data_IF_128472030901
#
_entry.id   IF_128472030901
#
_cell.length_a   1.000
_cell.length_b   1.000
_cell.length_c   1.000
_cell.angle_alpha   90.00
_cell.angle_beta   90.00
_cell.angle_gamma   90.00
#
_symmetry.space_group_name_H-M   'P 1'
#
loop_
_entity.id
_entity.type
_entity.pdbx_description
1 polymer ?
#
# COMPACT_ATOMS: atom_id res chain seq x y z
N UNK A 1 16.20 57.57 30.11
CA UNK A 1 16.25 57.13 28.64
C UNK A 1 14.89 56.98 27.60
N UNK A 2 15.17 57.82 27.34
CA UNK A 2 13.52 57.59 26.63
C UNK A 2 13.92 56.99 25.40
N UNK A 3 13.64 55.25 25.01
CA UNK A 3 13.61 55.21 23.74
C UNK A 3 12.32 55.70 22.09
N UNK A 4 12.68 56.65 21.44
CA UNK A 4 12.26 56.97 20.53
C UNK A 4 11.95 56.16 19.63
N UNK A 5 11.21 55.01 19.77
CA UNK A 5 10.68 53.90 18.38
C UNK A 5 9.97 54.62 17.08
N UNK A 6 10.79 54.82 15.87
CA UNK A 6 10.20 55.26 15.05
C UNK A 6 8.84 54.52 14.04
N UNK A 7 7.64 54.43 13.62
CA UNK A 7 6.95 53.94 13.04
C UNK A 7 7.22 52.81 11.83
N UNK A 8 8.37 53.12 11.50
CA UNK A 8 8.83 52.35 10.32
C UNK A 8 9.37 50.61 10.77
N UNK A 9 9.83 50.51 12.47
CA UNK A 9 10.43 49.39 13.06
C UNK A 9 9.33 49.00 14.08
N UNK A 10 8.38 49.94 14.14
CA UNK A 10 6.78 49.00 14.77
C UNK A 10 6.35 48.15 13.39
N UNK A 11 6.09 48.70 11.96
CA UNK A 11 5.95 47.88 11.30
C UNK A 11 6.26 46.86 10.49
N UNK A 12 7.82 46.62 11.03
CA UNK A 12 8.69 45.96 10.74
C UNK A 12 8.61 44.93 11.70
N UNK A 13 8.58 45.08 12.79
CA UNK A 13 7.99 43.93 14.04
C UNK A 13 7.06 43.37 13.96
N UNK A 14 5.65 43.99 14.15
CA UNK A 14 4.65 43.71 13.69
C UNK A 14 4.65 42.25 12.24
N UNK A 15 5.13 42.83 10.85
CA UNK A 15 5.28 42.02 9.86
C UNK A 15 5.81 40.62 10.32
N UNK A 16 7.54 40.70 11.12
CA UNK A 16 7.70 39.56 11.54
C UNK A 16 7.42 38.32 12.51
N UNK A 17 6.64 39.05 13.34
CA UNK A 17 5.64 38.39 14.33
C UNK A 17 4.53 37.63 13.21
N UNK A 18 4.07 38.45 12.27
CA UNK A 18 2.59 38.15 11.95
C UNK A 18 3.69 36.64 10.40
N UNK A 19 4.76 36.60 10.05
CA UNK A 19 5.35 35.71 9.55
C UNK A 19 5.46 34.35 10.36
N UNK A 20 6.12 34.73 11.27
CA UNK A 20 6.39 33.50 12.15
C UNK A 20 5.42 32.95 12.97
N UNK A 21 4.00 33.81 13.07
CA UNK A 21 2.86 33.18 13.22
C UNK A 21 2.09 32.22 11.98
N UNK A 22 2.88 32.62 10.82
CA UNK A 22 2.04 32.21 9.35
C UNK A 22 2.54 30.40 9.17
N UNK A 23 3.88 30.21 10.09
CA UNK A 23 5.18 29.15 9.74
C UNK A 23 4.54 28.45 10.47
N UNK A 24 3.81 27.75 11.54
CA UNK A 24 3.18 27.01 12.15
C UNK A 24 1.79 26.21 11.20
N UNK A 25 1.27 27.23 10.26
CA UNK A 25 0.69 26.83 9.36
C UNK A 25 0.83 26.14 8.56
N UNK A 26 1.77 26.29 7.81
CA UNK A 26 2.43 25.69 6.52
C UNK A 26 2.94 24.57 6.86
N UNK A 27 3.49 23.94 8.08
CA UNK A 27 3.80 22.40 8.49
C UNK A 27 2.47 21.44 8.44
N UNK A 28 1.37 22.34 8.25
CA UNK A 28 0.15 21.19 9.02
C UNK A 28 -0.08 20.43 7.52
N UNK A 29 0.62 20.54 6.76
CA UNK A 29 0.31 20.40 5.01
C UNK A 29 1.12 19.16 4.84
N UNK A 30 1.94 19.19 5.38
CA UNK A 30 3.00 18.17 5.32
C UNK A 30 3.21 16.76 6.51
N UNK A 31 2.05 16.17 6.49
CA UNK A 31 2.11 14.79 7.41
C UNK A 31 1.79 13.67 6.17
N UNK A 32 2.74 13.36 5.52
CA UNK A 32 2.99 11.84 4.60
C UNK A 32 2.67 11.37 6.15
N UNK A 33 1.13 10.75 5.72
CA UNK A 33 0.85 9.86 7.23
C UNK A 33 1.55 8.77 7.25
N UNK A 34 2.39 8.61 7.93
CA UNK A 34 3.17 8.08 8.42
C UNK A 34 2.50 6.08 8.73
N UNK A 35 2.28 5.69 7.51
CA UNK A 35 1.64 4.26 7.70
C UNK A 35 1.84 3.42 8.72
N UNK A 36 1.44 3.31 9.59
CA UNK A 36 1.24 2.74 11.03
C UNK A 36 1.96 1.16 10.19
N UNK A 37 3.06 0.54 10.17
CA UNK A 37 2.91 -1.08 9.82
C UNK A 37 2.75 -1.84 11.20
N UNK A 38 1.28 -2.67 11.20
CA UNK A 38 1.49 -3.43 11.92
C UNK A 38 2.18 -4.20 13.10
N UNK A 39 2.25 -3.58 14.33
CA UNK A 39 3.19 -4.41 15.41
C UNK A 39 3.16 -5.79 15.23
N UNK A 40 3.13 -6.62 14.17
CA UNK A 40 2.34 -8.46 14.48
C UNK A 40 3.55 -9.01 14.63
N UNK A 41 4.20 -9.38 15.57
CA UNK A 41 5.17 -10.08 16.01
C UNK A 41 5.25 -11.93 15.00
N UNK A 42 4.24 -11.80 14.13
CA UNK A 42 3.92 -13.00 13.42
C UNK A 42 4.11 -12.47 11.80
N UNK A 43 5.32 -12.55 10.80
CA UNK A 43 5.53 -12.19 9.67
C UNK A 43 4.83 -13.32 8.67
N UNK A 44 3.75 -13.85 8.81
CA UNK A 44 3.08 -14.57 7.98
C UNK A 44 2.12 -13.58 7.59
N UNK A 45 1.38 -13.95 5.73
CA UNK A 45 0.51 -12.92 5.38
C UNK A 45 -0.70 -13.76 5.53
N UNK A 46 -1.58 -13.08 5.81
CA UNK A 46 -2.99 -13.21 5.59
C UNK A 46 -4.24 -12.37 5.18
N UNK A 47 -5.56 -13.01 4.88
CA UNK A 47 -6.65 -12.19 4.40
C UNK A 47 -8.26 -12.20 5.25
N UNK A 48 -8.42 -11.52 5.67
CA UNK A 48 -9.72 -11.36 6.16
C UNK A 48 -11.25 -10.67 5.28
N UNK A 49 -12.21 -11.78 5.22
CA UNK A 49 -12.99 -11.06 4.43
C UNK A 49 -14.14 -10.89 5.26
N UNK A 50 -14.70 -9.34 5.17
CA UNK A 50 -15.57 -8.76 5.80
C UNK A 50 -16.85 -9.03 5.36
N UNK A 51 -17.32 -8.66 3.62
CA UNK A 51 -18.42 -8.73 3.51
C UNK A 51 -18.35 -10.08 1.95
N UNK A 52 -18.78 -10.32 1.20
CA UNK A 52 -18.95 -11.38 0.17
C UNK A 52 -18.78 -10.25 -1.05
N UNK A 53 -18.33 -10.39 -1.67
CA UNK A 53 -17.89 -9.65 -3.31
C UNK A 53 -16.81 -8.51 -2.72
N UNK A 54 -16.61 -8.07 -1.85
CA UNK A 54 -15.98 -6.75 -1.46
C UNK A 54 -14.32 -7.36 -1.18
N UNK A 55 -13.45 -6.14 -1.31
CA UNK A 55 -12.22 -6.51 -1.44
C UNK A 55 -11.33 -7.44 -0.24
N UNK A 56 -10.60 -7.89 0.06
CA UNK A 56 -10.55 -8.52 1.24
C UNK A 56 -9.42 -7.62 1.88
N UNK A 57 -9.56 -8.05 3.09
CA UNK A 57 -8.38 -6.98 4.34
C UNK A 57 -7.27 -7.81 4.41
N UNK A 58 -5.79 -7.28 3.79
CA UNK A 58 -4.68 -8.02 4.48
C UNK A 58 -4.01 -7.32 5.91
N UNK A 59 -3.13 -8.50 6.73
CA UNK A 59 -3.13 -7.88 7.77
C UNK A 59 -1.79 -6.77 7.42
N UNK A 60 -1.50 -6.76 6.54
CA UNK A 60 -0.47 -5.36 5.89
C UNK A 60 -1.40 -4.81 5.13
N UNK A 61 -0.92 -3.42 4.97
CA UNK A 61 -2.06 -2.28 4.49
C UNK A 61 -1.38 -2.76 2.84
N UNK A 62 -1.94 -2.39 1.81
CA UNK A 62 -1.66 -2.41 0.55
C UNK A 62 -0.69 -1.31 0.34
N UNK A 63 -0.77 0.00 0.93
CA UNK A 63 0.36 1.03 0.71
C UNK A 63 1.06 0.63 1.32
N UNK A 64 1.50 -0.54 2.84
CA UNK A 64 2.73 -0.49 3.27
C UNK A 64 3.17 -1.77 2.23
N UNK A 65 2.76 -2.65 1.72
CA UNK A 65 2.97 -3.50 0.26
C UNK A 65 3.76 -3.05 -0.68
N UNK A 66 3.53 -1.26 -1.17
CA UNK A 66 3.45 -0.93 -2.63
C UNK A 66 5.20 -0.37 -1.92
N UNK A 67 5.45 -0.05 -1.07
CA UNK A 67 6.59 0.62 -0.97
C UNK A 67 8.21 -0.36 -1.19
N UNK A 68 7.42 -2.26 -0.88
CA UNK A 68 8.61 -3.23 -1.67
C UNK A 68 7.83 -3.92 -2.96
N UNK A 69 6.82 -2.98 -3.51
CA UNK A 69 6.68 -3.65 -4.86
C UNK A 69 5.98 -4.53 -5.02
N UNK A 70 5.43 -4.94 -3.74
CA UNK A 70 4.22 -5.86 -3.15
C UNK A 70 3.18 -5.63 -3.05
N UNK A 71 2.28 -6.92 -3.72
CA UNK A 71 0.82 -6.47 -3.71
C UNK A 71 0.04 -7.85 -3.63
N UNK A 72 -1.56 -7.68 -2.85
CA UNK A 72 -1.98 -8.85 -2.90
C UNK A 72 -3.76 -8.56 -3.50
N UNK A 73 -3.42 -7.34 -3.80
CA UNK A 73 -5.08 -6.70 -4.70
C UNK A 73 -4.24 -5.75 -5.73
N UNK A 74 -5.37 -5.95 -7.04
CA UNK A 74 -4.71 -4.77 -8.02
C UNK A 74 -6.24 -3.90 -7.87
N UNK A 75 -6.42 -3.55 -8.87
CA UNK A 75 -7.45 -2.47 -9.00
C UNK A 75 -9.13 -2.65 -8.55
N UNK A 76 -9.57 -2.34 -8.31
CA UNK A 76 -11.18 -2.61 -6.97
C UNK A 76 -11.82 -1.76 -7.57
N UNK A 77 -11.91 -0.63 -9.15
CA UNK A 77 -12.69 -0.38 -9.80
C UNK A 77 -12.75 -0.95 -10.62
N UNK A 78 -12.01 -2.03 -11.28
CA UNK A 78 -11.92 -3.10 -12.64
C UNK A 78 -13.11 -4.20 -12.07
N UNK A 79 -13.54 -4.85 -12.91
CA UNK A 79 -14.27 -6.45 -12.65
C UNK A 79 -13.32 -7.34 -12.83
N UNK A 80 -12.39 -7.49 -12.39
CA UNK A 80 -11.03 -8.05 -12.76
C UNK A 80 -10.78 -9.20 -11.77
N UNK A 81 -10.46 -10.52 -11.90
CA UNK A 81 -9.63 -11.61 -10.94
C UNK A 81 -8.75 -11.86 -11.20
N UNK A 82 -7.67 -11.94 -10.98
CA UNK A 82 -6.08 -12.78 -11.21
C UNK A 82 -5.69 -14.36 -10.45
N UNK A 83 -5.46 -15.16 -11.54
CA UNK A 83 -5.59 -16.19 -10.87
C UNK A 83 -4.38 -16.88 -10.76
N UNK A 84 -3.88 -17.88 -9.60
CA UNK A 84 -2.66 -17.99 -9.54
C UNK A 84 -2.57 -18.90 -8.56
N UNK A 85 -1.75 -20.33 -8.81
CA UNK A 85 -1.54 -21.42 -8.44
C UNK A 85 -0.02 -21.41 -7.75
N UNK A 86 0.05 -21.98 -6.43
CA UNK A 86 1.40 -22.65 -5.87
C UNK A 86 1.46 -24.01 -6.09
N UNK A 87 2.52 -24.42 -7.01
CA UNK A 87 2.97 -25.71 -7.40
C UNK A 87 3.95 -25.99 -7.14
N UNK A 88 3.28 -26.65 -5.42
CA UNK A 88 4.69 -26.90 -4.53
C UNK A 88 4.95 -28.63 -4.91
N UNK A 89 3.80 -29.38 -5.04
CA UNK A 89 4.39 -30.78 -5.89
C UNK A 89 2.84 -31.08 -7.11
N UNK A 90 2.88 -32.32 -7.32
CA UNK A 90 2.29 -32.88 -8.70
C UNK A 90 1.36 -33.68 -7.62
N UNK A 91 0.18 -33.42 -7.97
CA UNK A 91 -1.09 -34.75 -7.52
C UNK A 91 -1.82 -35.75 -8.58
N UNK A 92 -1.00 -35.07 -10.20
CA UNK A 92 -2.17 -35.80 -10.96
C UNK A 92 -3.23 -34.52 -11.77
N UNK A 93 -3.20 -33.34 -11.56
CA UNK A 93 -4.48 -32.50 -11.89
C UNK A 93 -4.15 -31.35 -13.06
N UNK A 94 -2.52 -30.92 -12.64
CA UNK A 94 -2.11 -29.50 -13.54
C UNK A 94 -2.99 -29.66 -14.97
N UNK A 95 -2.42 -31.00 -15.58
CA UNK A 95 -2.51 -30.80 -17.09
C UNK A 95 -4.48 -30.34 -17.19
N UNK A 96 -5.05 -30.94 -16.33
CA UNK A 96 -6.83 -30.77 -16.85
C UNK A 96 -6.88 -29.67 -15.97
N UNK A 97 -6.05 -28.73 -15.42
CA UNK A 97 -6.16 -27.36 -14.90
C UNK A 97 -5.68 -26.85 -16.03
N UNK A 98 -4.70 -26.61 -16.54
CA UNK A 98 -4.01 -26.13 -17.81
C UNK A 98 -5.20 -26.06 -18.74
N UNK A 99 -5.49 -27.29 -19.57
CA UNK A 99 -6.68 -27.51 -20.40
C UNK A 99 -8.05 -26.63 -20.21
N UNK A 100 -8.16 -26.73 -18.79
CA UNK A 100 -9.58 -25.59 -18.54
C UNK A 100 -8.89 -24.20 -18.71
N UNK A 101 -8.06 -23.43 -18.12
CA UNK A 101 -7.31 -22.45 -18.43
C UNK A 101 -7.45 -22.18 -19.94
N UNK A 102 -6.87 -23.26 -20.79
CA UNK A 102 -6.72 -22.58 -22.42
C UNK A 102 -8.35 -22.37 -23.00
N UNK A 103 -9.37 -24.11 -22.61
CA UNK A 103 -10.78 -23.54 -23.06
C UNK A 103 -11.22 -22.06 -22.62
N UNK A 104 -10.73 -21.44 -21.66
CA UNK A 104 -11.74 -20.15 -21.22
C UNK A 104 -10.92 -19.72 -21.53
N UNK A 105 -9.55 -19.35 -22.39
CA UNK A 105 -8.50 -18.03 -22.93
C UNK A 105 -8.31 -17.32 -21.66
N UNK A 106 -8.29 -17.88 -20.19
CA UNK A 106 -7.44 -17.34 -19.44
C UNK A 106 -6.19 -17.40 -18.97
N UNK A 107 -5.44 -16.41 -18.78
CA UNK A 107 -3.67 -16.74 -17.82
C UNK A 107 -3.73 -16.88 -16.62
N UNK A 108 -3.00 -17.18 -16.20
CA UNK A 108 -2.77 -17.42 -14.98
C UNK A 108 -1.12 -17.73 -14.42
N UNK A 109 -1.03 -17.50 -13.65
CA UNK A 109 0.68 -17.22 -12.98
C UNK A 109 0.85 -18.94 -12.25
N UNK A 110 1.77 -19.54 -12.10
CA UNK A 110 2.32 -20.20 -11.69
C UNK A 110 3.73 -20.16 -10.51
N UNK A 111 3.13 -20.18 -9.49
CA UNK A 111 4.65 -20.31 -8.54
C UNK A 111 4.75 -21.90 -8.70
N UNK A 112 6.28 -22.39 -8.90
CA UNK A 112 6.71 -23.44 -8.84
C UNK A 112 8.07 -23.59 -7.90
N UNK A 113 7.99 -24.62 -7.10
CA UNK A 113 9.46 -25.02 -6.53
C UNK A 113 10.38 -25.83 -7.59
N UNK A 114 11.64 -26.05 -6.99
CA UNK A 114 12.53 -26.74 -8.03
C UNK A 114 12.24 -28.58 -8.07
N UNK A 115 10.98 -28.53 -7.07
CA UNK A 115 11.14 -30.15 -7.04
C UNK A 115 9.92 -30.89 -8.20
N UNK A 116 8.89 -29.92 -8.54
CA UNK A 116 7.75 -29.77 -9.47
C UNK A 116 8.36 -29.77 -10.94
N UNK A 117 9.38 -29.09 -11.09
CA UNK A 117 10.26 -28.83 -12.66
C UNK A 117 10.96 -30.12 -12.91
N UNK A 118 10.91 -30.91 -11.74
CA UNK A 118 12.12 -31.87 -12.10
C UNK A 118 11.26 -33.83 -11.85
N UNK A 119 9.70 -33.75 -11.53
CA UNK A 119 8.62 -34.83 -11.47
C UNK A 119 8.61 -34.35 -13.01
#
# INVERSE_FOLDING_TARGET
MFAIIRKRHIIAAAAVVLVLAMLPLGMKGFRAGAVQASAQTNPNWGLSFQKEGETPVGNASSDYLAQYNAYYVGDSSEKKIYLTFDAGYEAGYTASILDTLKKHNVKAAFFVVGNYLET
#
